data_IF_519977625592
#
_entry.id   IF_519977625592
#
_cell.length_a   1.000
_cell.length_b   1.000
_cell.length_c   1.000
_cell.angle_alpha   90.00
_cell.angle_beta   90.00
_cell.angle_gamma   90.00
#
_symmetry.space_group_name_H-M   'P 1'
#
loop_
_entity.id
_entity.type
_entity.pdbx_description
1 polymer ?
#
# COMPACT_ATOMS: atom_id res chain seq x y z
N UNK A 1 9.76 -17.70 -0.65
CA UNK A 1 7.91 -17.94 -0.50
C UNK A 1 7.79 -17.24 0.92
N UNK A 2 6.44 -16.84 0.12
CA UNK A 2 5.70 -15.29 1.34
C UNK A 2 4.41 -16.58 1.42
N UNK A 3 4.51 -16.41 3.02
CA UNK A 3 3.40 -16.53 3.63
C UNK A 3 2.15 -16.06 4.09
N UNK A 4 1.20 -16.03 4.37
CA UNK A 4 -0.10 -15.31 4.85
C UNK A 4 -0.45 -15.16 5.81
N UNK A 5 0.62 -15.33 7.17
CA UNK A 5 0.38 -15.78 8.37
C UNK A 5 1.44 -16.01 8.54
N UNK A 6 2.13 -16.44 10.16
CA UNK A 6 3.01 -16.15 10.48
C UNK A 6 2.92 -17.76 11.36
N UNK A 7 4.31 -18.14 11.80
CA UNK A 7 4.59 -19.60 12.44
C UNK A 7 4.73 -19.12 14.09
N UNK A 8 4.04 -19.57 14.96
CA UNK A 8 4.20 -18.83 16.25
C UNK A 8 3.97 -20.23 16.86
N UNK A 9 5.31 -20.48 17.52
CA UNK A 9 5.81 -21.77 18.15
C UNK A 9 5.47 -22.86 17.08
N UNK A 10 5.37 -23.89 17.10
CA UNK A 10 5.05 -24.83 15.94
C UNK A 10 3.97 -25.01 15.07
N UNK A 11 3.09 -23.75 15.41
CA UNK A 11 2.00 -23.71 14.62
C UNK A 11 1.92 -22.28 13.78
N UNK A 12 1.22 -22.76 12.41
CA UNK A 12 1.19 -21.68 11.98
C UNK A 12 -0.07 -21.38 12.19
N UNK A 13 -0.25 -19.87 11.94
CA UNK A 13 -1.44 -18.68 12.55
C UNK A 13 -1.76 -17.87 11.28
N UNK A 14 -2.55 -18.42 10.92
CA UNK A 14 -3.37 -17.47 9.87
C UNK A 14 -3.67 -16.08 10.15
N UNK A 15 -3.48 -15.07 9.44
CA UNK A 15 -3.77 -13.82 9.42
C UNK A 15 -4.36 -13.28 8.14
N UNK A 16 -5.14 -12.02 8.12
CA UNK A 16 -5.75 -11.10 7.04
C UNK A 16 -4.82 -11.16 5.68
N UNK A 17 -5.14 -11.46 5.19
CA UNK A 17 -4.41 -11.55 3.66
C UNK A 17 -3.41 -10.22 3.52
N UNK A 18 -1.94 -9.60 4.07
CA UNK A 18 -1.38 -8.96 3.85
C UNK A 18 0.01 -8.68 3.80
N UNK A 19 0.36 -8.31 3.19
CA UNK A 19 1.81 -9.06 2.66
C UNK A 19 3.07 -8.00 3.28
N UNK A 20 3.97 -8.14 3.48
CA UNK A 20 4.83 -7.10 3.94
C UNK A 20 5.67 -6.87 2.45
N UNK A 21 5.78 -5.96 2.05
CA UNK A 21 6.80 -6.12 1.02
C UNK A 21 6.80 -4.52 1.58
N UNK A 22 8.31 -4.01 0.47
CA UNK A 22 9.36 -3.23 -0.19
C UNK A 22 9.62 -2.84 -1.35
N UNK A 23 8.30 -2.23 -1.90
CA UNK A 23 8.90 -1.77 -3.41
C UNK A 23 8.49 -0.07 -3.78
N UNK A 24 9.59 0.43 -4.48
CA UNK A 24 9.18 1.83 -4.95
C UNK A 24 8.23 1.88 -5.90
N UNK A 25 7.20 2.89 -5.16
CA UNK A 25 6.17 3.10 -5.75
C UNK A 25 5.91 5.46 -6.46
N UNK A 26 5.63 5.16 -7.47
CA UNK A 26 5.15 7.04 -7.62
C UNK A 26 3.90 7.01 -7.05
N UNK A 27 3.51 7.85 -6.51
CA UNK A 27 1.99 8.07 -5.76
C UNK A 27 1.69 9.81 -6.92
N UNK A 28 0.95 9.67 -7.87
CA UNK A 28 0.49 10.51 -8.35
C UNK A 28 -0.47 11.24 -7.96
N UNK A 29 -1.05 12.26 -7.71
CA UNK A 29 -2.05 13.17 -7.22
C UNK A 29 -2.59 13.99 -8.20
N UNK A 30 -3.20 14.49 -8.00
CA UNK A 30 -3.87 15.58 -9.10
C UNK A 30 -2.82 16.71 -9.53
N UNK A 31 -2.03 16.96 -9.11
CA UNK A 31 -1.32 18.00 -9.17
C UNK A 31 0.20 18.00 -8.66
N UNK A 32 0.43 16.77 -8.38
CA UNK A 32 1.64 16.42 -7.43
C UNK A 32 2.20 15.06 -7.65
N UNK A 33 3.15 14.46 -7.59
CA UNK A 33 3.65 13.03 -7.85
C UNK A 33 4.89 12.87 -6.51
N UNK A 34 4.38 12.06 -5.75
CA UNK A 34 5.54 11.66 -4.44
C UNK A 34 6.16 10.41 -4.29
N UNK A 35 7.13 10.32 -4.44
CA UNK A 35 7.77 9.07 -4.44
C UNK A 35 7.49 8.30 -2.76
N UNK A 36 7.41 7.31 -3.28
CA UNK A 36 6.97 6.64 -1.74
C UNK A 36 7.13 4.90 -2.02
N UNK A 37 7.40 4.03 -0.40
CA UNK A 37 7.34 2.71 -0.53
C UNK A 37 6.07 2.09 -0.36
N UNK A 38 5.83 1.15 -1.13
CA UNK A 38 4.71 0.50 -0.57
C UNK A 38 5.34 -0.51 0.38
N UNK A 39 4.87 -0.61 1.91
CA UNK A 39 5.46 -1.63 2.71
C UNK A 39 4.50 -2.66 2.91
N UNK A 40 2.88 -2.32 2.59
CA UNK A 40 2.33 -3.07 3.12
C UNK A 40 0.66 -3.33 2.50
N UNK A 41 0.69 -4.39 2.03
CA UNK A 41 -0.26 -4.45 0.95
C UNK A 41 -1.19 -5.42 1.08
N UNK A 42 -2.75 -5.49 0.78
CA UNK A 42 -4.05 -6.22 0.61
C UNK A 42 -4.58 -6.37 -0.37
N UNK A 43 -5.56 -7.29 -0.82
CA UNK A 43 -6.50 -6.75 -1.73
C UNK A 43 -7.48 -5.51 -2.03
N UNK A 44 -7.47 -5.05 -0.39
CA UNK A 44 -8.51 -3.97 -0.01
C UNK A 44 -7.56 -2.57 -0.06
N UNK A 45 -6.25 -2.91 0.77
CA UNK A 45 -5.74 -1.08 0.88
C UNK A 45 -4.39 -1.48 1.46
N UNK A 46 -3.48 -0.76 1.26
CA UNK A 46 -1.85 -0.19 1.50
C UNK A 46 -1.37 0.26 2.31
N UNK A 47 -0.03 0.46 2.53
CA UNK A 47 0.55 1.56 3.70
C UNK A 47 1.35 1.73 3.14
N UNK A 48 1.77 3.03 3.70
CA UNK A 48 2.82 4.12 2.15
C UNK A 48 4.04 4.40 3.23
N UNK A 49 5.18 4.36 3.08
CA UNK A 49 6.17 5.68 3.38
C UNK A 49 6.42 6.72 2.50
N UNK A 50 6.34 7.73 2.19
CA UNK A 50 6.24 8.71 1.74
C UNK A 50 7.67 9.39 1.52
N UNK A 51 7.91 10.02 0.55
CA UNK A 51 9.05 11.27 0.81
C UNK A 51 8.48 12.67 0.97
N UNK A 52 7.27 12.65 1.02
CA UNK A 52 6.72 13.87 0.78
C UNK A 52 5.28 13.47 1.90
N UNK A 53 4.31 14.37 2.60
CA UNK A 53 3.06 14.20 3.53
C UNK A 53 2.29 14.32 2.47
N UNK A 54 1.62 13.17 2.20
CA UNK A 54 0.22 13.14 1.69
C UNK A 54 -0.93 13.42 2.35
N UNK A 55 -1.97 13.94 1.73
CA UNK A 55 -3.53 14.32 2.50
C UNK A 55 -4.34 13.21 2.53
N UNK A 56 -4.93 12.64 3.68
CA UNK A 56 -6.25 12.40 4.07
C UNK A 56 -7.25 12.69 3.32
N UNK A 57 -8.09 11.73 2.31
CA UNK A 57 -8.65 11.46 1.48
C UNK A 57 -8.57 11.98 -0.28
N UNK A 58 -7.70 11.89 -0.37
CA UNK A 58 -6.63 12.47 -1.87
C UNK A 58 -6.95 11.18 -2.60
N UNK A 59 -7.59 11.05 -3.72
CA UNK A 59 -7.40 10.06 -4.85
C UNK A 59 -6.14 10.18 -5.63
N UNK A 60 -5.24 8.98 -5.49
CA UNK A 60 -4.19 9.20 -5.73
C UNK A 60 -4.13 7.74 -7.21
N UNK A 61 -3.02 7.60 -7.55
CA UNK A 61 -3.24 6.51 -8.36
C UNK A 61 -1.53 6.21 -8.25
N UNK A 62 -1.47 4.79 -7.80
CA UNK A 62 -0.02 4.31 -7.58
C UNK A 62 0.77 3.56 -8.68
N UNK A 63 1.58 4.07 -9.43
CA UNK A 63 1.94 3.73 -10.15
C UNK A 63 3.32 2.76 -9.53
N UNK A 64 3.08 1.48 -9.83
CA UNK A 64 4.31 0.19 -9.20
C UNK A 64 4.98 -0.28 -10.79
N UNK A 65 5.72 -1.00 -11.01
CA UNK A 65 6.89 -1.29 -12.17
C UNK A 65 6.09 -2.42 -12.33
N UNK A 66 5.47 -2.65 -13.87
CA UNK A 66 5.25 -4.47 -14.30
C UNK A 66 3.89 -4.20 -13.66
N UNK A 67 3.31 -3.56 -13.74
CA UNK A 67 1.62 -3.48 -13.07
C UNK A 67 1.04 -2.29 -13.85
N UNK A 68 -0.22 -2.40 -14.32
CA UNK A 68 -1.02 -1.04 -14.18
C UNK A 68 -1.13 -0.38 -13.20
N UNK A 69 -1.57 0.91 -13.39
CA UNK A 69 -1.98 1.72 -12.12
C UNK A 69 -3.02 1.43 -11.52
N UNK A 70 -2.43 1.42 -9.95
CA UNK A 70 -3.49 1.96 -8.94
C UNK A 70 -4.37 3.03 -9.36
N UNK A 71 -5.46 2.68 -8.98
CA UNK A 71 -6.04 4.02 -8.19
C UNK A 71 -6.73 3.41 -7.16
N UNK A 72 -6.69 4.37 -6.01
CA UNK A 72 -6.96 4.10 -4.68
C UNK A 72 -7.45 5.82 -3.84
N UNK A 73 -7.65 5.90 -2.43
CA UNK A 73 -7.95 6.76 -1.64
C UNK A 73 -7.11 6.67 -0.76
N UNK A 74 -6.59 7.88 -0.48
CA UNK A 74 -5.68 7.72 0.99
C UNK A 74 -6.71 7.88 2.14
N UNK A 75 -6.64 6.68 3.24
CA UNK A 75 -7.73 7.25 4.02
C UNK A 75 -7.09 7.53 5.47
N UNK A 76 -5.94 8.03 5.75
CA UNK A 76 -4.72 7.75 6.64
C UNK A 76 -3.86 8.58 6.40
N UNK A 77 -3.42 9.52 6.80
CA UNK A 77 -1.86 10.32 6.33
C UNK A 77 -1.45 10.60 7.86
N UNK A 78 -0.11 10.55 8.51
CA UNK A 78 0.56 10.86 9.82
C UNK A 78 2.09 11.06 8.86
N UNK A 79 2.55 12.68 9.50
CA UNK A 79 3.78 12.52 9.10
C UNK A 79 4.19 11.95 7.23
N UNK A 80 5.41 11.34 7.55
CA UNK A 80 5.40 10.37 6.09
C UNK A 80 4.47 9.12 6.14
N UNK A 81 4.11 8.87 6.87
CA UNK A 81 3.38 7.40 6.80
C UNK A 81 2.20 7.90 6.07
N UNK A 82 1.66 6.87 5.28
CA UNK A 82 0.05 6.87 4.71
C UNK A 82 -0.47 5.42 4.69
N UNK A 83 -2.25 5.75 4.67
CA UNK A 83 -2.33 4.42 4.07
C UNK A 83 -3.88 4.76 3.57
N UNK A 84 -4.34 3.82 2.73
CA UNK A 84 -5.43 3.77 2.22
C UNK A 84 -6.13 2.67 1.26
N UNK A 85 -7.15 2.61 0.56
CA UNK A 85 -7.69 1.49 0.13
C UNK A 85 -7.94 1.68 -1.50
N UNK A 86 -7.90 0.36 -2.03
CA UNK A 86 -8.10 0.62 -3.57
C UNK A 86 -9.10 0.83 -4.18
N UNK A 87 -9.27 1.67 -5.45
CA UNK A 87 -11.29 2.13 -5.46
C UNK A 87 -11.34 0.57 -6.33
N UNK A 88 -10.30 -0.52 -6.33
CA UNK A 88 -11.26 -1.88 -6.31
C UNK A 88 -10.04 -3.36 -6.08
N UNK A 89 -10.60 -4.03 -5.76
CA UNK A 89 -9.90 -4.99 -5.21
C UNK A 89 -8.75 -5.23 -6.04
N UNK A 90 -6.83 -5.45 -5.21
CA UNK A 90 -6.35 -5.81 -6.25
C UNK A 90 -5.82 -7.59 -6.31
N UNK A 91 -5.97 -8.24 -7.27
CA UNK A 91 -5.76 -9.60 -7.34
C UNK A 91 -3.81 -9.51 -6.57
N UNK A 92 -3.69 -10.17 -5.69
CA UNK A 92 -2.33 -10.78 -4.99
C UNK A 92 -1.56 -11.61 -5.54
#
# INVERSE_FOLDING_TARGET
MKYEGELVGEEWVERDPRVEVIYEVLVRAADSSVGAELINISSEGFRLRCNSPLESGSEVTLEVAMQNPLKAVICWATGLDAGGVFAEPVAL
#
